data_IF_542524190433
#
_entry.id   IF_542524190433
#
_cell.length_a   1.000
_cell.length_b   1.000
_cell.length_c   1.000
_cell.angle_alpha   90.00
_cell.angle_beta   90.00
_cell.angle_gamma   90.00
#
_symmetry.space_group_name_H-M   'P 1'
#
loop_
_entity.id
_entity.type
_entity.pdbx_description
1 polymer ?
#
# COMPACT_ATOMS: atom_id res chain seq x y z
N UNK A 1 20.29 -7.53 8.48
CA UNK A 1 21.56 -7.87 9.29
C UNK A 1 23.33 -7.19 8.66
N UNK A 2 23.70 -7.78 7.74
CA UNK A 2 24.87 -6.69 7.37
C UNK A 2 25.35 -5.78 7.58
N UNK A 3 24.16 -4.59 6.97
CA UNK A 3 24.34 -3.44 7.35
C UNK A 3 24.63 -2.91 8.55
N UNK A 4 23.72 -3.26 9.38
CA UNK A 4 23.79 -3.27 11.23
C UNK A 4 25.36 -3.42 11.60
N UNK A 5 25.88 -4.86 10.99
CA UNK A 5 27.10 -5.07 11.47
C UNK A 5 27.98 -4.57 10.89
N UNK A 6 28.27 -4.27 9.82
CA UNK A 6 29.28 -3.72 9.10
C UNK A 6 29.36 -2.42 9.31
N UNK A 7 28.28 -1.65 9.69
CA UNK A 7 28.48 -0.34 10.43
C UNK A 7 29.02 -0.15 12.37
N UNK A 8 28.72 -1.42 12.72
CA UNK A 8 29.27 -1.57 13.96
C UNK A 8 30.52 -1.43 13.95
N UNK A 9 31.29 -2.70 13.17
CA UNK A 9 32.49 -3.15 12.89
C UNK A 9 33.42 -1.63 12.22
N UNK A 10 32.87 -1.38 11.64
CA UNK A 10 33.94 -0.33 11.26
C UNK A 10 34.17 1.16 11.85
N UNK A 11 32.64 1.38 12.94
CA UNK A 11 32.63 2.62 13.74
C UNK A 11 32.10 3.50 12.86
N UNK A 12 31.85 3.36 12.08
CA UNK A 12 30.73 4.54 10.70
C UNK A 12 30.20 5.41 11.21
N UNK A 13 30.31 6.60 10.97
CA UNK A 13 29.62 7.52 11.02
C UNK A 13 28.50 7.84 10.16
N UNK A 14 27.83 9.00 10.74
CA UNK A 14 26.53 8.67 9.85
C UNK A 14 26.77 8.68 8.11
N UNK A 15 28.01 9.58 7.89
CA UNK A 15 27.94 9.36 6.17
C UNK A 15 28.72 7.71 5.47
N UNK A 16 29.31 6.97 6.47
CA UNK A 16 29.77 5.70 6.00
C UNK A 16 28.58 4.82 6.33
N UNK A 17 27.79 5.33 7.25
CA UNK A 17 26.36 4.35 7.43
C UNK A 17 25.42 4.56 6.25
N UNK A 18 25.44 5.77 5.67
CA UNK A 18 24.63 6.24 4.60
C UNK A 18 25.41 5.37 3.07
N UNK A 19 26.67 5.05 2.70
CA UNK A 19 27.43 4.34 2.24
C UNK A 19 27.01 3.01 1.97
N UNK A 20 26.81 2.16 3.21
CA UNK A 20 26.92 0.99 3.56
C UNK A 20 25.27 0.67 3.50
N UNK A 21 24.59 1.28 3.80
CA UNK A 21 23.00 1.38 3.40
C UNK A 21 23.01 1.12 1.96
N UNK A 22 22.93 2.14 1.12
CA UNK A 22 22.81 2.29 -0.03
C UNK A 22 23.42 0.49 -0.63
N UNK A 23 24.78 0.55 -0.53
CA UNK A 23 25.43 -0.56 -1.16
C UNK A 23 24.61 -2.14 -0.91
N UNK A 24 23.70 -2.02 0.37
CA UNK A 24 23.42 -3.26 0.93
C UNK A 24 21.97 -3.68 0.45
N UNK A 25 21.12 -2.36 0.41
CA UNK A 25 19.87 -1.81 0.04
C UNK A 25 19.17 -0.47 -0.78
N UNK A 26 19.79 -0.43 -1.89
CA UNK A 26 19.73 0.22 -3.33
C UNK A 26 18.49 0.69 -3.80
N UNK A 27 17.64 -0.58 -3.95
CA UNK A 27 16.25 -0.52 -3.66
C UNK A 27 15.28 0.66 -2.68
N UNK A 28 16.01 0.74 -1.67
CA UNK A 28 15.10 0.78 -0.39
C UNK A 28 14.72 2.60 -0.14
N UNK A 29 15.88 3.55 -1.26
CA UNK A 29 15.21 4.84 -1.58
C UNK A 29 14.20 4.77 -2.62
N UNK A 30 12.91 5.13 -1.99
CA UNK A 30 12.31 5.29 -2.44
C UNK A 30 11.19 6.55 -2.25
N UNK A 31 10.96 7.69 -3.58
CA UNK A 31 11.17 7.51 -5.01
C UNK A 31 12.66 7.63 -5.35
N UNK A 32 13.19 6.73 -6.38
CA UNK A 32 14.96 6.87 -6.61
C UNK A 32 15.40 7.85 -7.32
N UNK A 33 15.09 9.53 -6.14
CA UNK A 33 15.59 11.17 -6.88
C UNK A 33 16.10 11.47 -5.42
N UNK A 34 16.50 12.71 -5.90
CA UNK A 34 17.31 13.08 -4.56
C UNK A 34 16.78 13.11 -3.74
N UNK A 35 15.31 13.63 -3.93
CA UNK A 35 14.48 13.93 -2.75
C UNK A 35 14.00 12.90 -1.91
N UNK A 36 13.64 11.77 -2.82
CA UNK A 36 13.78 10.48 -1.76
C UNK A 36 14.81 9.72 -1.51
N UNK A 37 16.03 9.53 -1.88
CA UNK A 37 17.66 9.71 -1.00
C UNK A 37 17.85 10.49 0.10
N UNK A 38 17.41 12.20 0.10
CA UNK A 38 17.59 12.66 1.23
C UNK A 38 16.64 12.37 2.05
N UNK A 39 15.14 11.92 2.33
CA UNK A 39 14.28 11.38 3.01
C UNK A 39 14.85 10.23 3.69
N UNK A 40 15.20 9.05 2.56
CA UNK A 40 15.81 7.46 3.20
C UNK A 40 16.62 7.76 4.04
N UNK A 41 17.92 9.10 4.01
CA UNK A 41 18.93 9.38 4.11
C UNK A 41 18.50 9.83 6.31
N UNK A 42 17.22 10.65 6.15
CA UNK A 42 17.05 11.23 7.39
C UNK A 42 16.19 10.47 8.33
N UNK A 43 15.49 9.53 7.40
CA UNK A 43 14.99 8.57 8.26
C UNK A 43 16.09 7.51 8.70
N UNK A 44 16.91 7.11 8.02
CA UNK A 44 17.67 5.99 8.45
C UNK A 44 18.58 6.57 9.97
N UNK A 45 19.37 8.21 9.95
CA UNK A 45 19.82 8.60 11.02
C UNK A 45 19.08 8.52 11.99
N UNK A 46 17.31 8.62 12.06
CA UNK A 46 16.22 9.35 12.95
C UNK A 46 16.60 7.59 13.53
N UNK A 47 16.54 6.78 12.55
CA UNK A 47 15.96 4.83 12.88
C UNK A 47 17.52 4.24 13.94
N UNK A 48 18.61 4.77 13.16
CA UNK A 48 20.31 4.26 14.27
C UNK A 48 20.13 4.03 15.85
N UNK A 49 19.65 5.15 16.83
CA UNK A 49 19.76 4.88 18.08
C UNK A 49 18.63 3.75 18.18
N UNK A 50 17.65 3.66 17.66
CA UNK A 50 16.66 2.03 17.46
C UNK A 50 16.87 0.73 17.60
N UNK A 51 17.71 0.54 16.80
CA UNK A 51 18.01 -0.62 16.17
C UNK A 51 18.53 -1.63 17.43
N UNK A 52 19.12 -1.02 18.13
CA UNK A 52 19.99 -1.96 19.54
C UNK A 52 18.99 -2.65 20.28
N UNK A 53 17.94 -2.16 20.88
CA UNK A 53 16.71 -2.18 21.20
C UNK A 53 16.12 -2.94 20.52
N UNK A 54 15.65 -2.97 18.94
CA UNK A 54 14.96 -3.71 17.96
C UNK A 54 15.74 -5.16 17.59
N UNK A 55 16.81 -5.04 18.00
CA UNK A 55 17.80 -6.41 17.52
C UNK A 55 17.20 -7.67 18.07
N UNK A 56 16.32 -7.81 18.82
CA UNK A 56 15.68 -9.06 19.19
C UNK A 56 14.46 -9.39 17.93
N UNK A 57 13.75 -8.33 18.06
CA UNK A 57 12.68 -8.56 17.25
C UNK A 57 13.00 -8.53 15.65
N UNK A 58 14.22 -7.64 15.00
CA UNK A 58 14.60 -7.67 13.73
C UNK A 58 15.45 -9.02 14.00
N UNK A 59 15.65 -9.95 14.61
CA UNK A 59 16.25 -11.04 14.35
C UNK A 59 15.19 -12.11 14.37
N UNK A 60 14.05 -12.05 15.15
CA UNK A 60 12.80 -13.12 15.10
C UNK A 60 12.00 -12.72 13.68
N UNK A 61 12.05 -11.51 12.72
CA UNK A 61 11.70 -11.35 11.60
C UNK A 61 12.88 -12.26 10.52
N UNK A 62 13.88 -11.81 10.63
CA UNK A 62 14.62 -12.47 9.93
C UNK A 62 14.93 -14.10 9.89
N UNK A 63 14.43 -14.75 10.83
CA UNK A 63 14.54 -16.30 11.49
C UNK A 63 12.97 -16.77 10.71
N UNK A 64 11.95 -15.73 11.24
CA UNK A 64 10.82 -16.24 10.41
C UNK A 64 9.67 -15.14 10.16
N UNK A 65 9.31 -15.01 9.05
CA UNK A 65 7.86 -14.01 8.85
C UNK A 65 6.56 -14.76 9.22
N UNK A 66 5.89 -14.33 9.75
CA UNK A 66 4.18 -15.17 10.28
C UNK A 66 3.42 -14.37 10.07
N UNK A 67 2.43 -14.85 9.51
CA UNK A 67 2.29 -16.14 8.89
C UNK A 67 3.56 -16.51 7.52
N UNK A 68 3.56 -17.58 7.63
CA UNK A 68 4.85 -17.60 5.93
C UNK A 68 4.58 -17.31 5.41
N UNK A 69 5.57 -16.56 4.02
CA UNK A 69 4.77 -15.86 2.86
C UNK A 69 4.56 -16.86 1.95
N UNK A 70 4.52 -18.19 1.89
CA UNK A 70 4.00 -18.84 0.84
C UNK A 70 2.70 -19.06 1.11
N UNK A 71 1.96 -19.36 2.59
CA UNK A 71 0.84 -19.64 2.76
C UNK A 71 0.12 -18.24 2.60
N UNK A 72 0.65 -17.03 2.98
CA UNK A 72 -0.28 -15.65 2.57
C UNK A 72 0.01 -15.67 1.27
N UNK A 73 0.40 -16.05 0.38
CA UNK A 73 0.54 -15.86 -0.68
C UNK A 73 -0.23 -16.79 -1.50
N UNK A 74 -0.72 -17.91 -1.16
CA UNK A 74 -1.92 -18.78 -1.44
C UNK A 74 -3.42 -18.50 -1.26
N UNK A 75 -3.44 -17.84 0.33
CA UNK A 75 -4.60 -17.36 0.80
C UNK A 75 -5.00 -15.94 -0.15
N UNK A 76 -3.75 -15.54 -0.03
CA UNK A 76 -4.17 -14.13 -1.24
C UNK A 76 -4.15 -14.20 -2.73
N UNK A 77 -3.77 -15.24 -3.49
CA UNK A 77 -4.28 -15.91 -4.45
C UNK A 77 -5.60 -17.01 -5.07
N UNK A 78 -5.84 -17.61 -3.68
CA UNK A 78 -7.62 -18.08 -3.96
C UNK A 78 -8.84 -16.54 -3.62
N UNK A 79 -8.17 -16.27 -2.58
CA UNK A 79 -9.51 -15.19 -2.37
C UNK A 79 -9.37 -14.21 -3.50
N UNK A 80 -7.99 -14.16 -4.52
CA UNK A 80 -8.73 -13.16 -5.68
C UNK A 80 -8.80 -13.91 -6.86
N UNK A 81 -8.96 -15.64 -6.68
CA UNK A 81 -9.44 -16.18 -7.96
C UNK A 81 -8.06 -16.05 -8.97
N UNK A 82 -6.72 -16.29 -8.65
CA UNK A 82 -5.75 -16.36 -9.86
C UNK A 82 -6.04 -17.54 -10.22
N UNK A 83 -5.49 -17.75 -11.60
CA UNK A 83 -5.50 -18.63 -12.52
C UNK A 83 -4.43 -19.06 -12.73
N UNK A 84 -3.47 -18.94 -12.60
CA UNK A 84 -2.05 -19.46 -12.58
C UNK A 84 -1.24 -19.18 -11.38
N UNK A 85 0.09 -19.80 -11.70
CA UNK A 85 1.31 -19.20 -10.46
C UNK A 85 1.39 -18.05 -10.60
N UNK A 86 0.93 -17.19 -9.03
CA UNK A 86 1.95 -16.11 -9.10
C UNK A 86 3.32 -16.43 -8.20
N UNK A 87 4.18 -15.52 -9.23
CA UNK A 87 5.66 -15.40 -8.60
C UNK A 87 6.14 -14.19 -7.97
N UNK A 88 6.46 -14.30 -6.69
CA UNK A 88 7.51 -13.40 -6.19
C UNK A 88 9.20 -13.67 -5.46
N UNK A 89 9.35 -12.19 -5.62
CA UNK A 89 10.73 -12.10 -4.94
C UNK A 89 10.55 -11.86 -3.52
N UNK A 90 10.50 -12.25 -2.50
CA UNK A 90 10.35 -11.71 -1.37
C UNK A 90 12.08 -11.19 -0.66
N UNK A 91 12.22 -9.76 -0.70
CA UNK A 91 13.52 -9.30 -0.20
C UNK A 91 12.86 -8.82 1.59
N UNK A 92 13.62 -9.51 2.08
CA UNK A 92 13.53 -9.46 4.18
C UNK A 92 14.77 -8.37 4.52
N UNK A 93 14.30 -7.18 4.46
CA UNK A 93 15.25 -5.85 4.70
C UNK A 93 15.01 -5.75 6.57
N UNK A 94 15.89 -4.97 6.87
CA UNK A 94 16.00 -3.73 7.90
C UNK A 94 15.86 -2.47 8.05
N UNK A 95 14.52 -2.19 7.86
CA UNK A 95 13.95 -0.64 7.39
C UNK A 95 14.03 0.13 8.63
N UNK A 96 13.32 1.04 8.55
CA UNK A 96 13.67 2.76 8.82
C UNK A 96 12.23 2.85 10.52
N UNK A 97 11.59 1.71 10.66
CA UNK A 97 10.48 2.26 11.83
C UNK A 97 9.46 2.91 11.51
N UNK A 98 9.11 2.62 9.93
CA UNK A 98 8.32 3.28 9.49
C UNK A 98 7.08 2.22 8.53
N UNK A 99 7.12 1.00 8.40
CA UNK A 99 6.15 0.14 8.08
C UNK A 99 6.15 0.76 6.68
N UNK A 100 7.25 0.39 6.02
CA UNK A 100 7.66 0.46 4.88
C UNK A 100 7.91 -0.18 4.05
N UNK A 101 6.89 -1.69 3.85
CA UNK A 101 6.51 -2.61 2.97
C UNK A 101 6.25 -2.05 2.07
N UNK A 102 6.60 -2.57 0.59
CA UNK A 102 6.68 -1.76 -0.64
C UNK A 102 6.57 -2.84 -1.87
N UNK A 103 6.11 -3.02 -2.68
CA UNK A 103 5.83 -3.86 -4.39
C UNK A 103 6.57 -2.65 -5.42
N UNK A 104 7.59 -3.45 -6.15
CA UNK A 104 8.26 -3.31 -6.91
C UNK A 104 8.07 -3.41 -8.24
N UNK A 105 6.75 -3.73 -8.82
CA UNK A 105 6.19 -4.10 -9.79
C UNK A 105 6.83 -5.60 -10.24
N UNK A 106 6.21 -6.03 -11.58
CA UNK A 106 6.33 -7.23 -12.42
C UNK A 106 8.05 -7.10 -13.16
N UNK A 107 8.70 -7.97 -12.91
CA UNK A 107 9.82 -8.24 -13.98
C UNK A 107 9.93 -9.76 -14.47
N UNK A 108 9.85 -9.79 -15.79
CA UNK A 108 10.12 -11.21 -15.89
C UNK A 108 9.07 -12.52 -15.35
N UNK A 109 7.37 -11.94 -15.14
CA UNK A 109 6.95 -12.40 -14.50
C UNK A 109 6.77 -12.51 -13.14
N UNK A 110 7.54 -11.90 -12.24
CA UNK A 110 7.88 -11.84 -11.37
C UNK A 110 7.96 -10.32 -10.36
N UNK A 111 7.22 -10.48 -9.29
CA UNK A 111 7.14 -9.26 -8.55
C UNK A 111 8.29 -9.48 -7.48
N UNK A 112 8.65 -7.98 -7.30
CA UNK A 112 9.56 -8.14 -6.14
C UNK A 112 8.83 -7.72 -5.26
N UNK A 113 8.83 -7.99 -4.04
CA UNK A 113 8.39 -7.06 -2.28
C UNK A 113 9.16 -7.35 -1.42
N UNK A 114 9.60 -6.08 -0.93
CA UNK A 114 10.20 -5.50 -0.04
C UNK A 114 9.34 -5.70 1.75
N UNK A 115 9.75 -6.27 2.58
CA UNK A 115 9.39 -6.08 4.06
C UNK A 115 9.93 -5.62 5.03
N UNK A 116 10.37 -5.07 5.43
CA UNK A 116 11.00 -4.61 6.89
C UNK A 116 10.82 -5.37 7.96
N UNK A 117 12.08 -5.69 8.60
CA UNK A 117 12.20 -6.96 9.46
C UNK A 117 12.12 -6.30 10.78
N UNK A 118 12.07 -5.19 11.48
CA UNK A 118 11.40 -4.80 12.56
C UNK A 118 10.32 -4.34 13.05
N UNK A 119 9.65 -4.85 12.13
CA UNK A 119 7.64 -4.55 12.22
C UNK A 119 7.43 -5.61 12.97
N UNK A 120 6.27 -5.90 13.99
CA UNK A 120 5.96 -7.12 14.29
C UNK A 120 5.42 -8.00 13.62
N UNK A 121 5.38 -9.16 14.41
CA UNK A 121 4.22 -10.29 13.73
C UNK A 121 3.19 -9.52 12.92
N UNK A 122 2.33 -9.62 13.45
CA UNK A 122 1.28 -8.64 13.61
C UNK A 122 1.15 -7.61 11.86
N UNK A 123 2.08 -6.99 11.79
CA UNK A 123 2.64 -5.59 10.97
C UNK A 123 3.12 -7.10 9.55
N UNK A 124 3.97 -7.71 10.00
CA UNK A 124 4.23 -8.32 8.24
C UNK A 124 2.92 -9.14 8.34
N UNK A 125 2.25 -9.82 8.98
CA UNK A 125 0.75 -10.44 8.29
C UNK A 125 -0.19 -9.41 7.82
N UNK A 126 0.10 -7.99 8.07
CA UNK A 126 -0.90 -6.98 7.30
C UNK A 126 -0.03 -6.62 6.08
N UNK A 127 0.92 -6.40 5.64
CA UNK A 127 1.91 -5.67 5.32
C UNK A 127 2.30 -6.85 3.82
N UNK A 128 2.37 -8.19 4.26
CA UNK A 128 2.31 -9.53 2.87
C UNK A 128 1.02 -9.21 2.50
N UNK A 129 -0.54 -9.06 3.23
CA UNK A 129 -1.41 -9.32 2.82
C UNK A 129 -1.66 -8.18 1.67
N UNK A 130 -1.16 -6.86 2.14
CA UNK A 130 -1.20 -5.60 1.20
C UNK A 130 -0.17 -5.84 0.21
N UNK A 131 0.68 -6.35 -0.06
CA UNK A 131 1.75 -6.06 -1.38
C UNK A 131 1.42 -7.31 -1.83
N UNK A 132 1.55 -8.56 -1.13
CA UNK A 132 0.50 -9.84 -2.48
C UNK A 132 -0.44 -9.36 -3.07
N UNK A 133 -1.33 -8.73 -2.65
CA UNK A 133 -2.47 -8.29 -3.43
C UNK A 133 -2.24 -7.74 -4.19
N UNK A 134 -1.36 -6.40 -4.61
CA UNK A 134 -0.83 -5.81 -5.87
C UNK A 134 -0.11 -7.19 -6.38
N UNK A 135 0.66 -7.79 -6.26
CA UNK A 135 1.42 -8.68 -6.78
C UNK A 135 0.71 -9.55 -7.69
N UNK A 136 -0.42 -10.31 -7.22
CA UNK A 136 -1.83 -10.80 -7.52
C UNK A 136 -2.24 -10.39 -8.74
N UNK A 137 -2.50 -9.40 -8.89
CA UNK A 137 -3.41 -7.90 -9.39
C UNK A 137 -2.65 -7.49 -10.38
N UNK A 138 -1.32 -7.51 -10.41
CA UNK A 138 -0.59 -6.96 -11.81
C UNK A 138 -0.28 -8.39 -12.27
N UNK A 139 -0.21 -9.55 -11.99
CA UNK A 139 0.11 -10.66 -13.15
C UNK A 139 -1.11 -11.17 -13.41
N UNK A 140 -2.48 -11.28 -13.02
CA UNK A 140 -3.10 -11.58 -13.76
C UNK A 140 -4.41 -10.66 -14.43
N UNK A 141 -4.37 -9.19 -14.06
CA UNK A 141 -4.70 -8.39 -14.75
C UNK A 141 -4.12 -7.48 -15.71
N UNK A 142 -2.90 -7.81 -15.63
CA UNK A 142 -2.14 -7.68 -16.88
C UNK A 142 -1.85 -5.60 -17.28
N UNK A 143 -1.71 -5.08 -15.44
CA UNK A 143 -1.65 -3.82 -15.31
C UNK A 143 -0.06 -3.35 -15.86
N UNK A 144 0.07 -2.62 -16.43
CA UNK A 144 1.32 -2.07 -17.43
C UNK A 144 1.37 -0.27 -17.01
N UNK A 145 0.12 0.25 -16.09
CA UNK A 145 0.36 1.45 -16.07
C UNK A 145 -0.53 2.01 -14.50
N UNK A 146 -0.51 3.30 -14.04
CA UNK A 146 -1.12 3.60 -13.57
C UNK A 146 -1.39 5.25 -13.55
N UNK A 147 -2.90 5.33 -13.54
CA UNK A 147 -3.94 6.34 -13.38
C UNK A 147 -4.27 6.50 -11.74
N UNK A 148 -4.99 7.94 -11.46
CA UNK A 148 -5.16 7.83 -10.21
C UNK A 148 -6.65 6.84 -9.91
N UNK A 149 -7.36 6.68 -10.70
CA UNK A 149 -8.47 5.58 -10.45
C UNK A 149 -8.11 4.11 -10.67
N UNK A 150 -6.91 4.03 -11.32
CA UNK A 150 -6.56 2.72 -11.05
C UNK A 150 -5.98 2.41 -9.44
N UNK A 151 -5.20 3.60 -9.51
CA UNK A 151 -4.11 3.75 -7.93
C UNK A 151 -5.40 3.60 -6.67
N UNK A 152 -6.90 4.02 -6.95
CA UNK A 152 -7.87 4.32 -6.18
C UNK A 152 -8.35 2.44 -6.25
N UNK A 153 -8.47 2.47 -6.92
CA UNK A 153 -9.22 0.37 -7.12
C UNK A 153 -7.81 -0.39 -6.08
N UNK A 154 -6.38 -0.48 -6.73
CA UNK A 154 -5.28 -1.39 -6.02
C UNK A 154 -5.65 -1.33 -4.66
N UNK A 155 -5.28 0.46 -4.18
CA UNK A 155 -4.92 0.45 -3.06
C UNK A 155 -6.64 0.03 -2.15
N UNK A 156 -7.32 0.40 -2.61
CA UNK A 156 -8.78 0.05 -2.09
C UNK A 156 -8.65 -1.34 -2.29
N UNK A 157 -8.49 -2.52 -3.43
CA UNK A 157 -8.70 -3.62 -2.88
C UNK A 157 -7.17 -4.24 -2.24
N UNK A 158 -6.14 -3.63 -1.92
CA UNK A 158 -5.53 -4.51 -1.30
C UNK A 158 -5.88 -3.87 0.51
N UNK A 159 -6.52 -3.01 0.69
CA UNK A 159 -6.81 -2.65 2.12
C UNK A 159 -7.97 -3.48 1.80
N UNK A 160 -8.90 -3.72 1.34
CA UNK A 160 -10.16 -4.74 1.72
C UNK A 160 -9.63 -5.91 2.05
N UNK A 161 -8.70 -6.40 0.71
CA UNK A 161 -8.10 -7.93 0.98
C UNK A 161 -7.74 -7.99 2.49
N UNK A 162 -6.58 -7.32 2.53
CA UNK A 162 -5.60 -6.92 4.04
C UNK A 162 -6.87 -7.19 4.91
N UNK A 163 -7.97 -6.61 5.35
CA UNK A 163 -8.92 -6.74 6.39
C UNK A 163 -9.67 -8.14 6.26
N UNK A 164 -9.76 -8.70 4.88
CA UNK A 164 -10.73 -10.06 5.05
C UNK A 164 -9.87 -11.11 5.42
N UNK A 165 -8.45 -10.87 5.22
CA UNK A 165 -7.91 -12.28 5.77
C UNK A 165 -6.94 -11.99 7.24
N UNK A 166 -7.28 -10.74 8.01
CA UNK A 166 -6.91 -10.30 9.11
C UNK A 166 -7.73 -9.38 9.54
N UNK A 167 -8.85 -10.07 9.85
CA UNK A 167 -10.43 -9.54 10.28
C UNK A 167 -9.60 -9.07 12.44
N UNK A 168 -10.62 -8.41 12.86
CA UNK A 168 -10.69 -7.88 14.32
C UNK A 168 -9.86 -6.71 14.54
N UNK A 169 -9.23 -5.42 13.57
CA UNK A 169 -8.62 -4.55 14.01
C UNK A 169 -9.77 -3.47 13.31
N UNK A 170 -9.41 -1.98 13.56
CA UNK A 170 -9.98 -0.97 12.99
C UNK A 170 -9.55 0.04 11.92
N UNK A 171 -10.42 0.15 11.06
CA UNK A 171 -10.33 0.26 9.25
C UNK A 171 -9.09 1.19 9.59
N UNK A 172 -8.32 2.37 10.13
CA UNK A 172 -7.50 2.67 10.45
C UNK A 172 -5.98 1.95 10.04
N UNK A 173 -6.19 0.74 10.98
CA UNK A 173 -5.04 -0.30 10.59
C UNK A 173 -4.46 -0.65 9.14
N UNK A 174 -6.12 -0.82 8.73
CA UNK A 174 -5.76 -1.52 7.23
C UNK A 174 -5.57 -0.63 6.20
N UNK A 175 -5.99 0.96 6.97
CA UNK A 175 -5.38 1.67 5.99
C UNK A 175 -4.21 2.69 6.19
N UNK A 176 -3.50 1.87 7.05
CA UNK A 176 -2.04 1.87 7.41
C UNK A 176 -2.10 4.18 8.20
N UNK A 177 -2.63 4.14 8.70
CA UNK A 177 -3.42 5.47 9.09
C UNK A 177 -3.73 5.37 10.46
N UNK A 178 -3.54 6.88 10.88
CA UNK A 178 -4.08 7.31 11.98
C UNK A 178 -5.75 7.51 12.40
N UNK A 179 -6.41 6.97 13.81
CA UNK A 179 -7.84 6.89 13.83
C UNK A 179 -8.02 8.64 13.39
N UNK A 180 -7.23 9.96 14.06
CA UNK A 180 -7.93 11.34 13.62
C UNK A 180 -7.60 11.21 12.06
N UNK A 181 -7.12 10.32 11.14
CA UNK A 181 -6.54 10.73 10.17
C UNK A 181 -7.73 10.17 9.33
N UNK A 182 -8.94 8.69 9.89
CA UNK A 182 -9.64 8.48 9.00
C UNK A 182 -10.27 9.53 9.50
N UNK A 183 -10.73 9.88 10.48
CA UNK A 183 -11.87 10.80 11.05
C UNK A 183 -12.20 11.82 10.00
N UNK A 184 -10.90 12.72 9.66
CA UNK A 184 -10.87 13.47 8.61
C UNK A 184 -11.29 12.92 6.94
N UNK A 185 -10.86 11.41 6.93
CA UNK A 185 -11.21 10.87 5.63
C UNK A 185 -13.05 10.98 5.72
N UNK A 186 -13.28 10.17 6.82
CA UNK A 186 -14.63 10.26 6.77
C UNK A 186 -15.96 11.86 6.34
N UNK A 187 -15.19 12.90 7.24
CA UNK A 187 -15.42 13.85 7.03
C UNK A 187 -15.42 14.74 6.10
N UNK A 188 -14.31 14.48 4.56
CA UNK A 188 -14.26 14.80 3.89
C UNK A 188 -14.51 13.79 2.67
N UNK A 189 -15.42 12.59 2.90
CA UNK A 189 -15.18 12.10 1.78
C UNK A 189 -16.25 12.37 0.69
N UNK A 190 -17.49 13.11 0.52
CA UNK A 190 -17.65 13.42 -0.60
C UNK A 190 -16.71 14.64 -1.62
N UNK A 191 -16.04 15.43 -1.02
CA UNK A 191 -15.05 15.96 -1.60
C UNK A 191 -13.76 15.28 -1.94
N UNK A 192 -13.10 14.36 -1.54
CA UNK A 192 -12.16 13.10 -1.68
C UNK A 192 -13.00 12.59 -2.85
N UNK A 193 -13.97 11.60 -3.13
CA UNK A 193 -14.31 11.40 -4.40
C UNK A 193 -14.57 12.17 -5.44
N UNK A 194 -15.31 13.38 -4.93
CA UNK A 194 -15.51 14.42 -6.08
C UNK A 194 -14.44 14.66 -6.85
N UNK A 195 -13.17 14.81 -6.15
CA UNK A 195 -11.68 15.04 -6.55
C UNK A 195 -11.27 13.95 -7.48
N UNK A 196 -10.92 12.40 -6.87
CA UNK A 196 -10.88 11.70 -7.29
C UNK A 196 -11.22 11.40 -8.80
N UNK A 197 -12.70 11.47 -9.06
CA UNK A 197 -13.54 11.42 -10.05
C UNK A 197 -13.22 12.44 -11.22
N UNK A 198 -12.60 13.79 -10.54
CA UNK A 198 -11.93 14.97 -11.97
C UNK A 198 -10.67 14.42 -12.33
N UNK A 199 -10.00 13.76 -11.22
CA UNK A 199 -8.69 13.26 -11.50
C UNK A 199 -8.43 12.17 -12.13
N UNK A 200 -9.13 11.27 -12.27
CA UNK A 200 -9.52 10.06 -11.94
C UNK A 200 -8.38 9.47 -13.59
N UNK A 201 -8.57 10.11 -14.47
CA UNK A 201 -8.09 10.14 -15.81
C UNK A 201 -6.43 10.54 -15.66
N UNK A 202 -5.95 10.91 -14.85
CA UNK A 202 -4.49 11.40 -14.42
C UNK A 202 -4.01 10.29 -14.81
N UNK A 203 -2.46 10.00 -15.26
CA UNK A 203 -1.63 8.87 -15.40
C UNK A 203 -0.62 9.06 -15.37
N UNK A 204 0.07 10.69 -15.02
CA UNK A 204 1.61 10.86 -14.80
C UNK A 204 1.65 10.78 -13.20
N UNK A 205 3.09 9.97 -13.50
CA UNK A 205 3.93 9.63 -11.75
C UNK A 205 3.68 10.34 -10.88
N UNK A 206 3.59 11.81 -11.30
CA UNK A 206 3.58 13.07 -10.37
C UNK A 206 2.17 13.17 -9.75
N UNK A 207 1.21 12.58 -10.49
CA UNK A 207 0.15 13.04 -10.51
C UNK A 207 -0.86 11.91 -9.60
N UNK A 208 -0.23 10.57 -9.50
CA UNK A 208 -0.12 9.53 -8.97
C UNK A 208 0.20 9.12 -7.45
N UNK A 209 1.36 9.78 -7.43
CA UNK A 209 1.89 10.07 -6.71
C UNK A 209 2.11 11.04 -5.52
N UNK A 210 1.03 12.55 -5.96
CA UNK A 210 0.78 13.47 -5.64
C UNK A 210 -0.95 12.54 -4.21
N UNK A 211 -1.19 11.87 -5.27
CA UNK A 211 -2.57 11.53 -4.75
C UNK A 211 -2.71 10.04 -4.03
N UNK A 212 -1.52 9.53 -3.94
CA UNK A 212 -1.14 8.54 -3.04
C UNK A 212 -0.20 8.34 -1.77
N UNK A 213 0.78 9.50 -2.29
CA UNK A 213 1.61 9.37 -0.96
C UNK A 213 1.78 11.03 -0.52
N UNK A 214 1.10 11.84 -1.30
CA UNK A 214 1.26 13.33 -0.97
C UNK A 214 -0.30 13.67 0.02
N UNK A 215 -0.55 15.10 -0.39
CA UNK A 215 -1.92 15.49 0.19
C UNK A 215 -2.46 15.91 -1.17
N UNK A 216 -3.83 15.44 -1.44
CA UNK A 216 -4.27 15.32 -2.85
C UNK A 216 -5.13 17.31 -3.05
N UNK A 217 -5.93 16.78 -3.58
CA UNK A 217 -6.51 18.38 -4.27
C UNK A 217 -7.95 18.48 -2.83
N UNK A 218 -8.32 17.53 -2.45
CA UNK A 218 -9.12 17.54 -1.04
C UNK A 218 -8.60 17.76 0.07
N UNK A 219 -7.21 17.98 0.19
CA UNK A 219 -6.58 18.29 1.60
C UNK A 219 -6.16 17.51 2.51
N UNK A 220 -6.51 15.89 1.91
CA UNK A 220 -6.32 14.80 3.17
C UNK A 220 -5.10 14.74 2.02
N UNK A 221 -4.17 13.79 3.13
CA UNK A 221 -3.16 12.95 2.73
C UNK A 221 -3.41 11.49 2.26
N UNK A 222 -2.95 10.89 1.37
CA UNK A 222 -3.13 9.79 0.78
C UNK A 222 -4.80 9.64 0.45
N UNK A 223 -4.81 10.56 -0.64
CA UNK A 223 -6.32 10.53 -0.47
C UNK A 223 -7.22 8.96 -1.57
N UNK A 224 -6.29 8.26 -2.12
CA UNK A 224 -6.59 7.12 -2.82
C UNK A 224 -6.59 5.95 -2.10
N UNK A 225 -5.91 5.78 -0.57
CA UNK A 225 -6.21 5.22 0.44
C UNK A 225 -7.76 5.44 1.16
N UNK A 226 -8.00 7.19 1.18
CA UNK A 226 -9.32 7.61 1.65
C UNK A 226 -10.94 6.85 0.50
N UNK A 227 -10.34 7.29 -0.82
CA UNK A 227 -11.82 6.86 -1.22
C UNK A 227 -11.41 5.52 -1.74
N UNK A 228 -10.59 4.71 -2.45
CA UNK A 228 -10.17 3.54 -2.41
C UNK A 228 -10.77 2.40 -1.46
N UNK A 229 -10.73 2.62 -0.08
CA UNK A 229 -11.66 1.97 1.22
C UNK A 229 -12.95 2.00 1.31
N UNK A 230 -13.51 3.43 0.74
CA UNK A 230 -15.27 3.47 0.25
C UNK A 230 -15.14 2.79 -0.84
N UNK A 231 -15.30 2.99 -1.89
CA UNK A 231 -15.23 2.60 -3.08
C UNK A 231 -15.02 0.81 -3.75
N UNK A 232 -14.09 0.42 -3.04
CA UNK A 232 -14.33 -1.16 -3.24
C UNK A 232 -14.90 -1.52 -2.14
N UNK A 233 -14.67 -1.34 -0.73
CA UNK A 233 -15.98 -0.99 0.20
C UNK A 233 -17.70 -1.36 -0.25
N UNK A 234 -17.95 -0.58 -0.97
CA UNK A 234 -19.25 -0.21 -2.09
C UNK A 234 -18.94 -1.24 -3.08
N UNK A 235 -18.17 -1.81 -4.08
CA UNK A 235 -18.24 -2.97 -4.26
C UNK A 235 -18.48 -4.35 -4.09
N UNK A 236 -17.56 -4.15 -2.84
CA UNK A 236 -18.17 -5.56 -2.17
C UNK A 236 -19.46 -5.68 -1.74
N UNK A 237 -19.88 -4.94 -1.30
CA UNK A 237 -21.16 -4.87 -0.78
C UNK A 237 -22.72 -4.61 -1.46
N UNK A 238 -22.49 -4.28 -2.65
CA UNK A 238 -22.97 -4.28 -3.88
C UNK A 238 -22.73 -5.96 -4.36
N UNK A 239 -21.89 -6.39 -3.69
CA UNK A 239 -22.51 -8.29 -4.26
C UNK A 239 -20.87 -8.75 -4.96
N UNK A 240 -20.20 -7.58 -5.70
CA UNK A 240 -19.05 -8.18 -6.49
C UNK A 240 -17.81 -9.18 -5.50
N UNK A 241 -17.41 -10.18 -6.06
CA UNK A 241 -16.73 -11.09 -5.03
C UNK A 241 -15.25 -9.98 -5.38
N UNK A 242 -14.37 -10.84 -4.14
CA UNK A 242 -13.14 -10.60 -4.48
C UNK A 242 -12.34 -10.97 -5.54
N UNK A 243 -12.59 -12.03 -6.15
CA UNK A 243 -12.32 -13.03 -7.46
C UNK A 243 -12.58 -12.04 -8.49
N UNK A 244 -13.95 -11.88 -8.55
CA UNK A 244 -14.17 -10.85 -9.70
C UNK A 244 -12.83 -9.34 -9.52
N UNK A 245 -13.22 -8.97 -8.43
CA UNK A 245 -11.98 -8.02 -8.39
C UNK A 245 -10.60 -8.29 -8.98
N UNK A 246 -10.23 -9.14 -7.95
CA UNK A 246 -9.16 -9.37 -8.42
C UNK A 246 -8.01 -9.53 -10.09
N UNK A 247 -9.22 -10.23 -10.92
CA UNK A 247 -9.16 -10.52 -12.37
C UNK A 247 -9.30 -9.40 -13.11
N UNK A 248 -10.11 -8.23 -12.74
CA UNK A 248 -10.16 -7.00 -13.95
C UNK A 248 -8.96 -6.37 -14.30
N UNK A 249 -9.10 -5.79 -15.64
CA UNK A 249 -8.38 -5.54 -16.37
C UNK A 249 -8.12 -3.93 -15.71
N UNK A 250 -7.03 -3.30 -15.97
CA UNK A 250 -6.98 -1.61 -15.42
C UNK A 250 -8.20 -0.87 -15.97
N UNK A 251 -8.43 -1.21 -17.10
CA UNK A 251 -9.71 -0.48 -18.02
C UNK A 251 -11.10 -0.72 -17.09
N UNK A 252 -11.22 -2.35 -16.70
CA UNK A 252 -12.36 -2.41 -16.38
C UNK A 252 -12.78 -1.80 -14.86
N UNK A 253 -11.23 -2.41 -14.40
CA UNK A 253 -11.23 -1.11 -12.61
C UNK A 253 -11.37 0.14 -12.96
N UNK A 254 -10.72 0.52 -13.64
CA UNK A 254 -11.22 2.28 -13.71
C UNK A 254 -12.38 2.88 -14.10
N UNK A 255 -12.97 2.01 -15.23
CA UNK A 255 -14.96 2.35 -15.22
C UNK A 255 -15.64 1.86 -13.57
N UNK A 256 -15.11 0.70 -13.41
CA UNK A 256 -16.05 0.92 -11.93
C UNK A 256 -15.76 1.26 -11.03
N UNK A 257 -14.53 1.82 -11.28
CA UNK A 257 -14.22 3.11 -9.82
C UNK A 257 -15.15 4.63 -10.18
N UNK A 258 -15.28 5.14 -11.42
CA UNK A 258 -15.90 5.96 -11.99
C UNK A 258 -17.32 5.67 -11.59
N UNK A 259 -17.91 4.75 -12.15
CA UNK A 259 -19.24 4.58 -11.84
C UNK A 259 -19.59 4.00 -10.38
N UNK A 260 -18.82 3.60 -9.51
CA UNK A 260 -19.16 3.56 -8.13
C UNK A 260 -18.90 4.81 -7.21
N UNK A 261 -18.01 5.73 -7.67
CA UNK A 261 -18.07 7.04 -6.69
C UNK A 261 -19.12 7.99 -7.29
N UNK A 262 -19.78 8.11 -8.59
CA UNK A 262 -20.84 8.52 -8.98
C UNK A 262 -21.77 8.41 -8.83
N UNK A 263 -22.09 6.60 -8.20
CA UNK A 263 -23.03 6.14 -7.62
C UNK A 263 -22.82 6.69 -5.56
N UNK A 264 -21.82 6.83 -5.18
CA UNK A 264 -21.72 6.95 -3.94
C UNK A 264 -22.29 8.59 -3.62
N UNK A 265 -21.63 9.51 -4.74
CA UNK A 265 -21.80 11.45 -4.68
C UNK A 265 -23.43 11.33 -4.57
N UNK A 266 -24.28 10.44 -5.59
CA UNK A 266 -25.49 10.59 -5.97
C UNK A 266 -26.39 10.33 -4.25
N UNK A 267 -25.79 9.07 -3.69
CA UNK A 267 -26.27 8.97 -2.31
C UNK A 267 -26.40 9.69 -1.34
N UNK A 268 -25.42 10.14 -1.68
CA UNK A 268 -24.82 11.54 -0.56
C UNK A 268 -25.79 12.57 -0.27
N UNK A 269 -26.23 13.05 -1.20
CA UNK A 269 -26.96 14.02 -1.66
C UNK A 269 -28.33 14.14 -1.25
N UNK A 270 -28.60 14.66 0.05
CA UNK A 270 -30.08 14.54 0.20
C UNK A 270 -31.17 14.78 -0.47
N UNK A 271 -32.39 14.27 -0.65
CA UNK A 271 -33.71 14.38 -1.42
C UNK A 271 -34.06 15.66 -0.96
N UNK A 272 -33.64 16.65 -1.99
CA UNK A 272 -34.84 18.31 -1.96
C UNK A 272 -36.10 17.68 -1.81
N UNK A 273 -36.63 18.10 -1.13
CA UNK A 273 -38.16 17.65 -0.99
C UNK A 273 -38.95 18.52 -1.66
N UNK A 274 -39.24 18.40 -2.92
CA UNK A 274 -39.63 19.16 -3.70
C UNK A 274 -41.18 19.24 -3.11
N UNK A 275 -41.49 20.45 -2.75
CA UNK A 275 -42.85 21.10 -2.16
C UNK A 275 -43.43 21.59 -3.47
N UNK A 276 -44.54 20.06 -3.18
CA UNK A 276 -45.32 20.41 -4.15
C UNK A 276 -46.72 21.71 -3.26
N UNK A 277 -46.73 22.70 -4.20
CA UNK A 277 -48.01 23.74 -4.15
C UNK A 277 -49.10 23.38 -4.35
#
# INVERSE_FOLDING_TARGET
>A
MDFYNSSITEHADPDRRWELWKSKYDFAAVPPIPAGQKMAREQLDAAWAKYPEAMSQIRLGAAALSPSPQQRLTEVAELLGAQGPVRIRLIAFVGTFRRSAFSMGVKDGVSTIAIPLEDSAQDHALDMTHEFTHAVQMQQGGWTGQSVASAVFAEGLATRVTERLNPGFPANIYTTSSSAWLERCNASLPQVLDELREHGANSGAQAVSKFTYGTGTAGIDREVYCGGWFVVGRMLSDGVSFSTLGRMTQAEAEGKVAATIDSLLSSSTPATKSGSR
#
